data_IF_196906657931
#
_entry.id   IF_196906657931
#
_cell.length_a   1.000
_cell.length_b   1.000
_cell.length_c   1.000
_cell.angle_alpha   90.00
_cell.angle_beta   90.00
_cell.angle_gamma   90.00
#
_symmetry.space_group_name_H-M   'P 1'
#
loop_
_entity.id
_entity.type
_entity.pdbx_description
1 polymer ?
#
# COMPACT_ATOMS: atom_id res chain seq x y z
N UNK A 1 25.70 26.11 29.10
CA UNK A 1 24.23 24.98 29.59
C UNK A 1 24.82 23.92 30.11
N UNK A 2 23.20 23.19 30.45
CA UNK A 2 23.70 21.70 30.96
C UNK A 2 24.27 20.72 30.92
N UNK A 3 24.63 20.61 29.25
CA UNK A 3 25.62 19.60 28.63
C UNK A 3 26.97 20.58 28.38
N UNK A 4 27.24 21.47 28.94
CA UNK A 4 28.83 21.59 28.55
C UNK A 4 29.10 22.10 27.44
N UNK A 5 28.12 23.01 26.48
CA UNK A 5 28.34 23.46 25.44
C UNK A 5 28.46 25.53 26.15
N UNK A 6 29.38 25.90 25.71
CA UNK A 6 29.27 27.60 25.57
C UNK A 6 28.63 28.22 25.15
N UNK A 7 27.89 28.93 25.63
CA UNK A 7 26.55 30.13 24.69
C UNK A 7 27.08 31.09 24.86
N UNK A 8 27.19 31.74 23.84
CA UNK A 8 27.29 33.09 23.75
C UNK A 8 26.32 34.22 23.59
N UNK A 9 26.13 35.15 25.33
CA UNK A 9 25.29 35.94 24.84
C UNK A 9 25.24 37.14 24.40
N UNK A 10 24.66 38.04 23.89
CA UNK A 10 24.78 39.72 23.93
C UNK A 10 24.29 40.41 25.09
N UNK A 11 24.82 41.02 25.90
CA UNK A 11 24.17 41.65 27.01
C UNK A 11 24.05 43.21 26.30
N UNK A 12 22.58 43.60 26.12
CA UNK A 12 22.13 44.76 25.48
C UNK A 12 21.74 45.23 26.60
N UNK A 13 22.20 46.73 27.15
CA UNK A 13 21.26 47.65 27.75
C UNK A 13 20.85 48.57 26.95
N UNK A 14 19.21 48.74 27.85
CA UNK A 14 18.63 49.45 26.91
C UNK A 14 18.30 51.15 27.91
N UNK A 15 18.80 52.09 27.18
CA UNK A 15 18.58 53.20 27.68
C UNK A 15 17.52 53.73 28.26
N UNK A 16 16.67 53.55 27.15
CA UNK A 16 15.24 53.90 27.46
C UNK A 16 13.98 53.42 28.63
N UNK A 17 14.18 52.25 28.84
CA UNK A 17 13.94 51.02 29.58
C UNK A 17 14.65 51.23 31.24
N UNK A 18 15.62 51.42 31.14
CA UNK A 18 16.68 51.11 32.53
C UNK A 18 17.23 49.81 32.36
N UNK A 19 16.95 49.11 31.39
CA UNK A 19 16.35 47.37 31.83
C UNK A 19 17.93 46.44 31.06
N UNK A 20 18.50 45.72 31.43
CA UNK A 20 19.48 45.10 30.80
C UNK A 20 18.81 43.61 30.32
N UNK A 21 19.07 43.41 28.89
CA UNK A 21 18.72 41.79 28.76
C UNK A 21 19.50 41.38 27.92
N UNK A 22 19.47 40.15 28.09
CA UNK A 22 20.34 39.08 27.49
C UNK A 22 19.61 38.33 26.19
N UNK A 23 20.55 38.82 25.32
CA UNK A 23 20.16 38.57 23.89
C UNK A 23 20.97 36.98 23.69
N UNK A 24 20.18 35.91 23.33
CA UNK A 24 20.61 34.80 22.81
C UNK A 24 20.35 34.80 20.97
N UNK A 25 21.61 34.63 20.60
CA UNK A 25 21.21 34.31 18.88
C UNK A 25 20.77 32.93 18.93
N UNK A 26 19.40 32.49 18.45
CA UNK A 26 18.77 31.72 18.31
C UNK A 26 19.08 31.06 16.96
N UNK A 27 19.67 30.46 16.18
CA UNK A 27 18.97 29.77 14.45
C UNK A 27 17.60 29.41 14.80
N UNK A 28 16.62 29.99 13.84
CA UNK A 28 15.58 29.48 13.67
C UNK A 28 14.91 29.31 12.72
N UNK A 29 14.54 28.06 12.28
CA UNK A 29 14.58 27.81 10.63
C UNK A 29 13.28 28.95 10.55
N UNK A 30 13.07 29.26 9.34
CA UNK A 30 12.17 30.15 8.89
C UNK A 30 11.46 29.49 7.33
N UNK A 31 10.44 28.46 7.95
CA UNK A 31 10.29 28.05 6.63
C UNK A 31 9.67 28.48 5.88
N UNK A 32 9.75 28.94 4.10
CA UNK A 32 8.97 29.57 3.49
C UNK A 32 7.74 29.05 3.06
N UNK A 33 6.40 29.09 3.91
CA UNK A 33 5.25 28.63 3.54
C UNK A 33 5.17 28.91 2.18
N UNK A 34 4.56 28.39 1.17
CA UNK A 34 3.58 28.60 -0.07
C UNK A 34 4.48 29.05 -0.87
N UNK A 35 5.94 29.01 -1.04
CA UNK A 35 6.92 30.20 -2.16
C UNK A 35 6.28 29.54 -3.27
N UNK A 36 6.78 30.89 -4.33
CA UNK A 36 5.87 30.59 -5.56
C UNK A 36 7.31 29.79 -5.87
N UNK A 37 6.91 28.57 -7.41
CA UNK A 37 7.90 28.07 -8.11
C UNK A 37 9.41 29.16 -8.59
N UNK A 38 10.31 28.22 -7.95
CA UNK A 38 11.74 29.44 -8.42
C UNK A 38 13.05 28.31 -8.61
N UNK A 39 13.97 28.49 -8.17
CA UNK A 39 15.22 27.72 -8.62
C UNK A 39 15.59 26.83 -7.57
N UNK A 40 15.14 26.61 -6.77
CA UNK A 40 15.35 25.77 -5.17
C UNK A 40 14.24 24.82 -5.36
N UNK A 41 12.80 25.53 -5.45
CA UNK A 41 11.63 24.86 -5.27
C UNK A 41 11.27 25.01 -6.60
N UNK A 42 10.93 24.17 -7.46
CA UNK A 42 10.44 24.13 -8.77
C UNK A 42 9.29 24.45 -8.96
N UNK A 43 8.45 23.33 -7.73
CA UNK A 43 6.83 23.62 -7.92
C UNK A 43 6.51 24.18 -6.85
N UNK A 44 7.29 25.14 -6.12
CA UNK A 44 6.92 26.15 -4.57
C UNK A 44 7.17 24.89 -3.61
N UNK A 45 6.50 25.78 -2.28
CA UNK A 45 6.57 25.13 -1.24
C UNK A 45 5.03 24.71 -0.42
N UNK A 46 5.11 23.91 0.48
CA UNK A 46 3.56 23.62 0.64
C UNK A 46 3.36 24.78 2.05
N UNK A 47 1.97 24.09 2.73
CA UNK A 47 1.58 25.32 4.51
C UNK A 47 2.90 24.74 5.22
N UNK A 48 3.39 23.57 5.28
CA UNK A 48 4.50 23.42 5.73
C UNK A 48 5.87 23.78 5.57
N UNK A 49 6.32 24.25 4.32
CA UNK A 49 7.35 24.66 4.03
C UNK A 49 8.05 23.87 2.93
N UNK A 50 7.83 22.31 2.78
CA UNK A 50 7.89 21.48 2.36
C UNK A 50 8.06 21.70 0.67
N UNK A 51 8.97 21.26 0.11
CA UNK A 51 9.20 21.38 -1.38
C UNK A 51 7.98 19.95 -1.88
N UNK A 52 7.47 20.82 -2.73
CA UNK A 52 6.42 20.39 -3.27
C UNK A 52 6.65 18.98 -4.56
N UNK A 53 7.88 19.15 -5.14
CA UNK A 53 8.54 18.20 -6.43
C UNK A 53 8.84 17.27 -5.52
N UNK A 54 9.68 17.27 -4.33
CA UNK A 54 10.38 16.58 -3.45
C UNK A 54 9.11 15.29 -2.99
N UNK A 55 7.78 15.90 -2.05
CA UNK A 55 6.95 15.20 -1.47
C UNK A 55 5.82 14.78 -2.96
N UNK A 56 5.91 15.25 -4.01
CA UNK A 56 5.24 14.34 -5.16
C UNK A 56 5.84 12.89 -5.21
N UNK A 57 7.53 13.38 -5.48
CA UNK A 57 8.25 12.21 -5.70
C UNK A 57 8.09 11.43 -4.96
N UNK A 58 8.74 11.25 -3.48
CA UNK A 58 8.38 10.58 -2.30
C UNK A 58 6.76 9.84 -2.12
N UNK A 59 5.80 11.03 -2.38
CA UNK A 59 4.56 10.46 -2.23
C UNK A 59 4.27 9.11 -3.37
N UNK A 60 4.75 9.44 -4.44
CA UNK A 60 4.34 8.50 -5.89
C UNK A 60 5.10 6.85 -5.99
N UNK A 61 6.67 7.35 -5.12
CA UNK A 61 7.58 6.21 -4.86
C UNK A 61 6.55 5.37 -3.94
N UNK A 62 6.20 5.66 -2.73
CA UNK A 62 5.18 5.04 -1.64
C UNK A 62 4.31 4.58 -2.26
N UNK A 63 3.19 4.91 -2.85
CA UNK A 63 2.28 4.87 -3.82
C UNK A 63 2.49 3.43 -4.70
N UNK A 64 3.61 3.71 -6.01
CA UNK A 64 4.17 2.60 -6.47
C UNK A 64 3.78 1.53 -5.56
N UNK A 65 4.88 1.54 -4.52
CA UNK A 65 5.13 0.16 -3.63
C UNK A 65 3.71 -0.37 -2.61
N UNK A 66 3.08 0.50 -2.53
CA UNK A 66 2.28 0.35 -1.76
C UNK A 66 0.69 -0.82 -3.09
N UNK A 67 0.82 -0.08 -3.87
CA UNK A 67 0.14 -0.82 -5.20
C UNK A 67 0.60 -2.44 -5.37
N UNK A 68 1.85 -2.02 -5.97
CA UNK A 68 2.83 -3.43 -6.24
C UNK A 68 2.90 -4.54 -5.20
N UNK A 69 2.56 -4.41 -3.88
CA UNK A 69 3.13 -5.24 -2.91
C UNK A 69 1.46 -5.53 -2.47
N UNK A 70 -0.33 -4.89 -2.30
CA UNK A 70 -1.05 -5.46 -2.63
C UNK A 70 -1.72 -6.05 -3.51
N UNK A 71 -1.29 -5.77 -4.97
CA UNK A 71 -1.89 -6.49 -5.98
C UNK A 71 -0.76 -7.56 -5.72
N UNK A 72 0.01 -7.71 -5.49
CA UNK A 72 0.91 -9.20 -5.15
C UNK A 72 0.48 -9.74 -3.96
N UNK A 73 -0.04 -9.37 -3.26
CA UNK A 73 -1.37 -10.21 -2.42
C UNK A 73 -2.47 -10.90 -2.62
N UNK A 74 -2.76 -9.90 -3.54
CA UNK A 74 -4.62 -10.17 -3.43
C UNK A 74 -4.58 -11.16 -5.45
N UNK A 75 -3.13 -11.24 -5.57
CA UNK A 75 -3.21 -11.84 -7.21
C UNK A 75 -3.31 -13.45 -6.79
N UNK A 76 -1.76 -12.84 -5.90
CA UNK A 76 -0.94 -14.76 -5.46
C UNK A 76 -2.28 -15.27 -4.35
N UNK A 77 -2.73 -14.86 -3.72
CA UNK A 77 -3.95 -15.63 -3.03
C UNK A 77 -5.79 -15.79 -3.97
N UNK A 78 -5.24 -14.91 -4.85
CA UNK A 78 -6.70 -14.99 -5.92
C UNK A 78 -6.89 -15.83 -6.84
N UNK A 79 -5.62 -15.89 -7.44
CA UNK A 79 -4.95 -16.66 -8.39
C UNK A 79 -5.12 -17.85 -7.94
N UNK A 80 -4.52 -18.75 -6.99
CA UNK A 80 -4.84 -20.24 -6.39
C UNK A 80 -6.15 -20.23 -5.53
N UNK A 81 -6.90 -19.52 -5.23
CA UNK A 81 -7.95 -20.03 -5.07
C UNK A 81 -9.02 -20.08 -5.75
N UNK A 82 -8.95 -18.74 -7.03
CA UNK A 82 -9.74 -18.71 -8.26
C UNK A 82 -9.64 -20.22 -9.39
N UNK A 83 -8.48 -20.39 -9.15
CA UNK A 83 -7.34 -21.67 -9.67
C UNK A 83 -8.23 -23.03 -9.64
N UNK A 84 -8.14 -23.30 -7.87
CA UNK A 84 -8.19 -24.64 -7.23
C UNK A 84 -10.05 -24.33 -7.75
N UNK A 85 -10.65 -23.15 -7.07
CA UNK A 85 -12.23 -23.47 -7.58
C UNK A 85 -12.59 -23.60 -8.94
N UNK A 86 -12.14 -22.93 -9.46
CA UNK A 86 -12.50 -22.95 -11.71
C UNK A 86 -12.58 -24.54 -11.89
N UNK A 87 -10.81 -25.11 -11.31
CA UNK A 87 -10.52 -26.50 -12.18
C UNK A 87 -11.29 -27.13 -11.33
N UNK A 88 -11.43 -27.68 -9.82
CA UNK A 88 -12.34 -28.76 -9.72
C UNK A 88 -13.92 -28.77 -9.31
N UNK A 89 -14.03 -27.36 -9.47
CA UNK A 89 -15.91 -27.53 -9.20
C UNK A 89 -16.61 -28.22 -7.80
N UNK A 90 -17.64 -28.14 -8.22
CA UNK A 90 -18.74 -29.10 -7.49
C UNK A 90 -18.27 -28.58 -5.81
N UNK A 91 -17.71 -29.31 -4.66
CA UNK A 91 -17.86 -28.70 -3.80
C UNK A 91 -16.87 -27.54 -3.21
N UNK A 92 -15.51 -28.39 -3.71
CA UNK A 92 -14.27 -27.48 -3.83
C UNK A 92 -14.57 -26.29 -3.97
N UNK A 93 -15.61 -26.09 -5.09
CA UNK A 93 -15.81 -24.58 -5.71
C UNK A 93 -17.27 -23.92 -4.84
N UNK A 94 -18.00 -24.69 -4.17
CA UNK A 94 -18.88 -24.11 -2.97
C UNK A 94 -18.09 -23.93 -2.29
N UNK A 95 -17.38 -24.36 -1.48
CA UNK A 95 -16.52 -24.23 -0.78
C UNK A 95 -15.66 -22.83 -0.68
N UNK A 96 -15.08 -22.55 -1.32
CA UNK A 96 -14.43 -21.32 -1.43
C UNK A 96 -15.55 -19.95 -2.05
N UNK A 97 -16.30 -20.31 -3.13
CA UNK A 97 -17.43 -19.10 -3.23
C UNK A 97 -17.80 -18.80 -2.01
N UNK A 98 -18.03 -19.54 -0.86
CA UNK A 98 -18.81 -19.29 0.11
C UNK A 98 -17.70 -18.20 1.07
N UNK A 99 -16.75 -18.80 1.09
CA UNK A 99 -15.28 -18.25 2.02
C UNK A 99 -15.46 -16.49 1.05
N UNK A 100 -15.31 -16.48 -0.20
CA UNK A 100 -15.00 -15.64 -0.95
C UNK A 100 -16.68 -14.41 -0.66
N UNK A 101 -18.02 -15.12 -0.17
CA UNK A 101 -19.06 -14.43 -0.32
C UNK A 101 -19.01 -13.82 1.07
N UNK A 102 -18.38 -14.79 1.99
CA UNK A 102 -18.17 -13.66 3.27
C UNK A 102 -17.19 -12.58 3.32
N UNK A 103 -16.30 -12.60 2.57
CA UNK A 103 -15.51 -11.44 2.45
C UNK A 103 -15.75 -10.21 1.85
N UNK A 104 -16.87 -10.42 1.11
CA UNK A 104 -18.18 -9.59 0.19
C UNK A 104 -18.80 -8.91 1.34
N UNK A 105 -19.14 -9.59 2.17
CA UNK A 105 -19.96 -8.97 3.14
C UNK A 105 -19.00 -8.24 4.27
N UNK A 106 -17.85 -7.80 4.09
CA UNK A 106 -16.89 -7.22 5.32
C UNK A 106 -17.31 -6.14 4.91
N UNK A 107 -17.80 -5.11 5.13
CA UNK A 107 -17.32 -3.55 4.59
C UNK A 107 -15.60 -3.00 4.81
N UNK A 108 -15.20 -2.85 3.51
CA UNK A 108 -13.30 -2.79 3.71
C UNK A 108 -13.18 -1.33 4.12
N UNK A 109 -13.71 -0.92 4.19
CA UNK A 109 -13.80 0.94 4.41
C UNK A 109 -13.65 0.98 5.77
N UNK A 110 -14.79 1.00 6.05
CA UNK A 110 -14.83 0.81 7.68
C UNK A 110 -13.76 0.11 8.58
N UNK A 111 -13.61 -1.28 8.46
CA UNK A 111 -12.46 -1.71 8.43
C UNK A 111 -11.00 -1.04 8.34
N UNK A 112 -10.67 -0.96 7.46
CA UNK A 112 -9.56 0.51 7.28
C UNK A 112 -9.22 1.14 8.44
N UNK A 113 -10.28 2.27 8.44
CA UNK A 113 -10.57 2.85 9.25
C UNK A 113 -10.33 2.95 10.73
N UNK A 114 -11.04 1.67 11.10
CA UNK A 114 -11.12 1.18 12.58
C UNK A 114 -9.34 1.00 13.10
N UNK A 115 -8.82 0.07 12.30
CA UNK A 115 -7.49 -0.13 12.16
C UNK A 115 -6.55 0.82 12.32
N UNK A 116 -6.81 1.49 11.34
CA UNK A 116 -6.35 2.80 11.08
C UNK A 116 -5.87 3.85 12.19
N UNK A 117 -7.05 4.01 12.97
CA UNK A 117 -7.32 4.38 14.25
C UNK A 117 -6.49 4.05 15.46
N UNK A 118 -7.09 2.64 15.32
CA UNK A 118 -6.61 2.00 16.73
C UNK A 118 -4.53 1.72 16.72
N UNK A 119 -4.29 1.85 15.55
CA UNK A 119 -2.59 1.41 15.17
C UNK A 119 -1.97 3.45 15.46
N UNK A 120 -3.02 4.21 15.54
CA UNK A 120 -2.61 5.31 16.08
C UNK A 120 -2.97 5.26 17.28
N UNK A 121 -3.63 5.08 18.10
CA UNK A 121 -3.65 5.06 19.53
C UNK A 121 -2.71 4.06 20.12
N UNK A 122 -2.26 2.85 19.31
CA UNK A 122 -1.11 2.54 19.98
C UNK A 122 0.29 2.78 19.71
N UNK A 123 0.02 4.07 19.04
CA UNK A 123 1.47 4.74 18.11
C UNK A 123 2.34 4.49 17.48
N UNK A 124 1.85 3.08 16.68
CA UNK A 124 3.27 2.52 16.08
C UNK A 124 3.03 3.37 14.70
N UNK A 125 5.11 3.27 14.93
CA UNK A 125 5.32 4.22 13.71
C UNK A 125 4.53 4.52 12.19
N UNK A 126 5.24 5.07 11.24
CA UNK A 126 4.14 5.53 10.21
C UNK A 126 5.36 4.32 9.09
N UNK A 127 5.62 3.61 9.18
CA UNK A 127 6.32 2.80 8.35
C UNK A 127 5.91 1.10 8.61
N UNK A 128 5.71 1.38 9.72
CA UNK A 128 4.97 -0.28 10.61
C UNK A 128 3.64 -0.39 10.28
N UNK A 129 3.35 0.86 10.20
CA UNK A 129 1.91 1.08 10.17
C UNK A 129 1.42 1.20 8.37
N UNK A 130 2.35 1.67 7.78
CA UNK A 130 1.83 1.40 6.29
C UNK A 130 1.91 -0.28 5.68
N UNK A 131 2.92 -0.88 6.68
CA UNK A 131 3.08 -2.60 6.01
C UNK A 131 2.03 -3.42 6.61
N UNK A 132 0.78 -2.58 7.58
CA UNK A 132 -0.19 -3.67 8.21
C UNK A 132 -1.14 -3.21 7.26
N UNK A 133 -1.26 -2.20 6.90
CA UNK A 133 -2.61 -1.52 5.56
C UNK A 133 -2.23 -2.20 4.62
N UNK A 134 -0.70 -2.20 4.16
CA UNK A 134 -0.79 -3.09 2.99
C UNK A 134 -0.95 -5.06 2.65
N UNK A 135 -0.57 -4.89 4.37
CA UNK A 135 -1.32 -6.92 4.34
C UNK A 135 -2.44 -6.63 4.11
N UNK A 136 -3.01 -5.73 5.31
CA UNK A 136 -4.93 -5.54 5.49
C UNK A 136 -5.49 -5.65 3.88
N UNK A 137 -5.02 -4.79 3.12
CA UNK A 137 -5.61 -4.39 1.78
C UNK A 137 -5.75 -5.90 1.07
N UNK A 138 -4.28 -6.06 1.25
CA UNK A 138 -4.36 -7.36 0.13
C UNK A 138 -5.12 -8.70 0.67
N UNK A 139 -4.81 -8.79 2.12
CA UNK A 139 -6.14 -9.67 2.30
C UNK A 139 -7.37 -9.44 2.31
N UNK A 140 -7.81 -8.50 2.25
CA UNK A 140 -8.96 -8.58 1.82
C UNK A 140 -9.70 -8.47 0.52
N UNK A 141 -8.97 -7.90 -0.35
CA UNK A 141 -9.24 -7.92 -2.21
C UNK A 141 -8.87 -9.18 -2.79
N UNK A 142 -8.51 -10.11 -2.27
CA UNK A 142 -8.46 -10.77 -2.91
C UNK A 142 -9.70 -11.96 -3.37
N UNK A 143 -10.64 -12.10 -3.17
CA UNK A 143 -12.27 -12.54 -3.47
C UNK A 143 -12.37 -11.89 -4.92
N UNK A 144 -12.11 -10.42 -5.62
CA UNK A 144 -12.53 -9.97 -6.64
C UNK A 144 -11.68 -10.73 -7.63
N UNK A 145 -10.56 -11.08 -7.71
CA UNK A 145 -9.47 -11.66 -8.46
C UNK A 145 -9.69 -13.17 -8.09
N UNK A 146 -10.53 -14.18 -7.02
CA UNK A 146 -10.42 -15.06 -7.16
C UNK A 146 -11.81 -15.19 -7.82
N UNK A 147 -12.69 -14.35 -8.12
CA UNK A 147 -14.22 -14.67 -8.83
C UNK A 147 -13.87 -14.78 -9.89
N UNK A 148 -12.45 -13.40 -10.42
CA UNK A 148 -12.30 -13.44 -12.23
C UNK A 148 -11.52 -14.58 -12.59
N UNK A 149 -10.84 -15.34 -11.57
CA UNK A 149 -10.03 -16.40 -12.29
C UNK A 149 -10.71 -17.53 -12.50
N UNK A 150 -11.38 -17.48 -11.15
CA UNK A 150 -12.71 -18.73 -11.52
C UNK A 150 -13.48 -18.98 -12.69
N UNK A 151 -14.17 -17.75 -13.15
CA UNK A 151 -14.40 -17.39 -14.33
C UNK A 151 -13.98 -18.07 -15.55
N UNK A 152 -12.67 -17.46 -15.75
CA UNK A 152 -11.73 -17.64 -17.27
C UNK A 152 -11.18 -19.29 -16.46
N UNK A 153 -11.13 -19.93 -16.03
CA UNK A 153 -10.54 -21.41 -15.78
C UNK A 153 -11.74 -22.19 -15.81
N UNK A 154 -13.24 -21.57 -16.28
CA UNK A 154 -14.22 -22.45 -15.78
C UNK A 154 -14.31 -22.84 -17.98
N UNK A 155 -14.03 -21.40 -18.40
CA UNK A 155 -13.89 -21.23 -19.76
C UNK A 155 -13.16 -22.29 -20.37
N UNK A 156 -11.66 -21.97 -19.76
CA UNK A 156 -10.24 -22.56 -20.47
C UNK A 156 -10.21 -23.96 -20.14
N UNK A 157 -10.90 -24.55 -19.27
CA UNK A 157 -10.50 -26.03 -18.79
C UNK A 157 -11.59 -27.41 -19.83
N UNK A 158 -12.44 -26.43 -20.60
CA UNK A 158 -13.16 -26.92 -21.94
C UNK A 158 -12.88 -26.91 -23.07
N UNK A 159 -11.78 -26.20 -22.85
CA UNK A 159 -11.19 -26.49 -23.93
C UNK A 159 -10.10 -27.03 -24.53
N UNK A 160 -10.11 -27.67 -25.88
CA UNK A 160 -9.41 -28.99 -26.66
C UNK A 160 -7.94 -29.46 -25.70
N UNK A 161 -7.52 -28.39 -25.96
CA UNK A 161 -5.74 -28.49 -25.34
C UNK A 161 -5.71 -29.47 -23.74
N UNK A 162 -6.97 -28.91 -23.19
CA UNK A 162 -7.24 -29.32 -21.93
C UNK A 162 -7.57 -30.97 -21.44
N UNK A 163 -8.60 -30.91 -22.18
CA UNK A 163 -8.77 -32.60 -22.84
C UNK A 163 -7.28 -33.23 -23.73
N UNK A 164 -6.87 -32.58 -24.37
CA UNK A 164 -5.68 -33.33 -24.44
C UNK A 164 -4.30 -33.74 -23.53
N UNK A 165 -4.51 -32.21 -22.96
CA UNK A 165 -3.38 -32.96 -21.67
C UNK A 165 -4.04 -33.60 -20.45
N UNK A 166 -5.19 -33.67 -20.76
CA UNK A 166 -6.05 -35.26 -19.67
C UNK A 166 -5.71 -36.34 -20.19
N UNK A 167 -5.77 -36.72 -21.67
CA UNK A 167 -5.83 -37.27 -22.28
C UNK A 167 -3.57 -37.68 -22.21
N UNK A 168 -2.89 -37.67 -22.36
CA UNK A 168 -1.69 -37.30 -21.99
C UNK A 168 -1.21 -37.73 -20.43
N UNK A 169 -2.29 -37.89 -19.48
CA UNK A 169 -1.75 -38.47 -18.42
C UNK A 169 -1.57 -37.19 -17.24
N UNK A 170 -1.63 -35.54 -17.84
CA UNK A 170 -0.90 -34.76 -17.24
C UNK A 170 -1.40 -34.90 -15.70
N UNK A 171 -0.94 -34.46 -14.65
CA UNK A 171 -1.62 -34.03 -13.10
C UNK A 171 -2.26 -32.75 -13.08
N UNK A 172 -3.26 -32.87 -12.25
CA UNK A 172 -4.10 -31.62 -12.10
C UNK A 172 -3.85 -30.60 -12.03
N UNK A 173 -2.70 -30.59 -11.12
CA UNK A 173 -1.84 -29.92 -10.32
C UNK A 173 -1.01 -28.73 -11.23
N UNK A 174 -0.04 -29.92 -12.27
CA UNK A 174 0.03 -29.20 -13.34
C UNK A 174 -0.49 -28.69 -14.41
N UNK A 175 -1.84 -29.02 -14.45
CA UNK A 175 -2.92 -28.51 -15.37
C UNK A 175 -3.20 -26.67 -15.26
N UNK A 176 -3.02 -26.96 -13.81
CA UNK A 176 -3.77 -25.91 -12.77
C UNK A 176 -2.39 -24.55 -13.39
N UNK A 177 -1.81 -24.85 -12.95
CA UNK A 177 -0.26 -24.00 -12.43
C UNK A 177 0.70 -23.51 -13.97
N UNK A 178 0.81 -24.64 -14.32
CA UNK A 178 1.21 -24.62 -16.02
C UNK A 178 0.96 -24.70 -17.17
N UNK A 179 -0.55 -24.83 -17.22
CA UNK A 179 -1.28 -24.74 -18.66
C UNK A 179 -2.15 -23.59 -17.96
N UNK A 180 -3.29 -23.16 -17.75
CA UNK A 180 -4.32 -22.60 -17.05
C UNK A 180 -3.99 -21.09 -16.18
N UNK A 181 -3.12 -21.11 -15.38
CA UNK A 181 -2.71 -19.98 -14.75
C UNK A 181 -2.21 -18.88 -15.42
N UNK A 182 -0.95 -19.33 -16.57
CA UNK A 182 -0.84 -18.60 -17.42
C UNK A 182 -1.23 -18.26 -18.45
N UNK A 183 -2.95 -19.06 -19.09
CA UNK A 183 -3.33 -18.12 -20.51
C UNK A 183 -4.07 -17.59 -19.44
N UNK A 184 -4.81 -17.31 -17.74
CA UNK A 184 -5.85 -16.32 -17.32
C UNK A 184 -4.96 -14.71 -16.67
N UNK A 185 -3.14 -15.11 -16.71
CA UNK A 185 -2.34 -14.17 -16.02
C UNK A 185 -2.64 -12.81 -17.04
N UNK A 186 -2.37 -12.80 -18.94
CA UNK A 186 -2.79 -11.16 -19.50
C UNK A 186 -4.10 -11.06 -19.29
N UNK A 187 -5.37 -11.31 -19.23
CA UNK A 187 -6.58 -10.98 -18.76
C UNK A 187 -6.84 -10.17 -17.56
N UNK A 188 -5.73 -10.54 -16.59
CA UNK A 188 -5.91 -10.25 -15.21
C UNK A 188 -5.23 -8.63 -14.84
N UNK A 189 -4.28 -8.51 -16.34
CA UNK A 189 -3.01 -7.13 -16.45
C UNK A 189 -4.16 -6.30 -16.95
N UNK A 190 -5.17 -6.35 -17.71
CA UNK A 190 -6.19 -5.59 -18.34
C UNK A 190 -7.21 -5.07 -17.08
#
# INVERSE_FOLDING_TARGET
DADGNEAEYDIVYDASTGVWSVKQMTETYVFDRYASPNKEHWLGTDTNGMDMLTRLMYGGRVSLIIGFIVVAIEGSIGIVMGGISGYFGGWVDNLIMRIVDVFYCLPSMPIIIILGAAMDAMRIDSWTRMMYLMLILGFLGWPGIARLVRGQILSLREQEFMTAAEACGISAWHRIFRHLIPNVIPQLIV
#
